data_IF_068827764482
#
_entry.id   IF_068827764482
#
_cell.length_a   1.000
_cell.length_b   1.000
_cell.length_c   1.000
_cell.angle_alpha   90.00
_cell.angle_beta   90.00
_cell.angle_gamma   90.00
#
_symmetry.space_group_name_H-M   'P 1'
#
loop_
_entity.id
_entity.type
_entity.pdbx_description
1 polymer ?
#
# COMPACT_ATOMS: atom_id res chain seq x y z
N UNK A 1 0.57 16.46 13.52
CA UNK A 1 0.29 14.89 12.64
C UNK A 1 -1.05 14.46 12.18
N UNK A 2 -1.34 13.71 10.99
CA UNK A 2 -2.46 13.21 10.46
C UNK A 2 -1.78 11.64 10.35
N UNK A 3 -2.92 10.63 10.63
CA UNK A 3 -2.95 9.44 10.21
C UNK A 3 -4.26 8.59 9.72
N UNK A 4 -4.01 8.57 8.30
CA UNK A 4 -4.92 8.04 7.70
C UNK A 4 -5.34 6.50 7.68
N UNK A 5 -5.95 5.80 7.95
CA UNK A 5 -6.21 4.54 7.59
C UNK A 5 -6.40 3.95 6.43
N UNK A 6 -5.78 3.55 5.26
CA UNK A 6 -5.91 3.50 3.92
C UNK A 6 -6.52 1.97 3.77
N UNK A 7 -6.35 1.42 4.58
CA UNK A 7 -7.47 -0.49 4.86
C UNK A 7 -6.86 -1.11 5.81
N UNK A 8 -8.12 -1.37 6.70
CA UNK A 8 -8.00 -2.78 7.53
C UNK A 8 -8.72 -3.92 7.96
N UNK A 9 -8.64 -4.31 5.85
CA UNK A 9 -9.05 -5.76 6.01
C UNK A 9 -7.98 -6.59 6.03
N UNK A 10 -8.31 -7.82 6.40
CA UNK A 10 -7.60 -9.20 6.07
C UNK A 10 -6.55 -8.97 5.27
N UNK A 11 -6.10 -10.60 4.94
CA UNK A 11 -5.41 -10.64 3.95
C UNK A 11 -5.94 -10.55 2.27
N UNK A 12 -7.36 -11.06 2.30
CA UNK A 12 -7.56 -11.40 1.09
C UNK A 12 -8.91 -9.80 0.67
N UNK A 13 -8.97 -9.18 2.19
CA UNK A 13 -9.96 -8.34 1.88
C UNK A 13 -11.33 -9.03 2.47
N UNK A 14 -12.30 -7.64 2.63
CA UNK A 14 -13.91 -7.74 2.68
C UNK A 14 -14.62 -7.30 1.37
N UNK A 15 -15.96 -7.82 0.98
CA UNK A 15 -15.65 -9.39 1.51
C UNK A 15 -14.82 -10.35 0.33
N UNK A 16 -14.90 -11.23 0.64
CA UNK A 16 -14.14 -11.94 0.00
C UNK A 16 -14.25 -11.95 -1.82
N UNK A 17 -13.16 -11.93 -2.92
CA UNK A 17 -13.01 -12.08 -3.76
C UNK A 17 -14.31 -13.04 -4.67
N UNK A 18 -14.85 -14.21 -3.93
CA UNK A 18 -15.43 -15.13 -4.70
C UNK A 18 -16.78 -14.93 -4.12
N UNK A 19 -17.09 -13.56 -3.47
CA UNK A 19 -18.05 -13.30 -2.80
C UNK A 19 -18.59 -14.69 -1.95
N UNK A 20 -17.29 -15.28 -1.02
CA UNK A 20 -17.94 -16.25 0.09
C UNK A 20 -17.80 -15.22 1.63
N UNK A 21 -18.65 -14.66 1.91
CA UNK A 21 -18.48 -14.11 3.25
C UNK A 21 -19.62 -14.14 4.04
N UNK A 22 -20.04 -15.38 4.08
CA UNK A 22 -20.49 -15.95 5.57
C UNK A 22 -21.95 -14.94 5.39
N UNK A 23 -22.25 -14.69 7.03
CA UNK A 23 -23.11 -13.38 7.69
C UNK A 23 -22.76 -11.86 6.96
N UNK A 24 -22.00 -11.55 6.11
CA UNK A 24 -21.57 -10.25 6.04
C UNK A 24 -22.90 -9.65 5.39
N UNK A 25 -23.40 -8.72 5.63
CA UNK A 25 -24.50 -7.78 4.92
C UNK A 25 -23.90 -6.68 3.97
N UNK A 26 -24.35 -7.14 2.92
CA UNK A 26 -23.29 -6.72 1.47
C UNK A 26 -23.91 -5.28 1.53
N UNK A 27 -24.78 -4.99 2.42
CA UNK A 27 -25.43 -3.17 2.32
C UNK A 27 -24.88 -2.30 3.26
N UNK A 28 -24.06 -3.01 3.93
CA UNK A 28 -23.42 -2.33 5.44
C UNK A 28 -21.80 -2.01 4.30
N UNK A 29 -21.86 -1.37 4.18
CA UNK A 29 -20.23 0.13 3.89
C UNK A 29 -18.68 -0.27 4.33
N UNK A 30 -19.67 -0.24 6.29
CA UNK A 30 -18.04 -1.10 7.08
C UNK A 30 -18.24 -2.15 7.24
N UNK A 31 -18.82 -3.56 5.71
CA UNK A 31 -18.04 -4.14 5.77
C UNK A 31 -17.24 -4.41 4.46
N UNK A 32 -16.91 -3.37 3.82
CA UNK A 32 -15.98 -3.41 2.79
C UNK A 32 -14.89 -2.86 3.20
N UNK A 33 -13.74 -3.84 3.32
CA UNK A 33 -12.77 -3.15 4.10
C UNK A 33 -11.04 -3.84 2.95
N UNK A 34 -10.42 -3.14 2.53
CA UNK A 34 -9.24 -3.08 1.80
C UNK A 34 -8.15 -3.66 2.41
N UNK A 35 -6.88 -4.18 2.16
CA UNK A 35 -5.52 -4.89 2.72
C UNK A 35 -5.38 -3.39 3.15
N UNK A 36 -4.51 -4.01 4.32
CA UNK A 36 -3.73 -3.01 5.06
C UNK A 36 -2.78 -2.49 4.20
N UNK A 37 -2.76 -0.36 4.91
CA UNK A 37 -2.02 0.34 4.91
C UNK A 37 -2.23 1.32 5.74
N UNK A 38 -1.20 2.47 5.59
CA UNK A 38 -1.29 3.93 6.51
C UNK A 38 -0.61 4.66 5.84
N UNK A 39 -1.32 5.73 5.91
CA UNK A 39 -0.79 7.36 5.10
C UNK A 39 -0.60 7.96 6.70
N UNK A 40 0.75 8.32 6.91
CA UNK A 40 1.31 9.30 7.55
C UNK A 40 1.33 10.53 7.32
N UNK A 41 0.99 11.58 7.56
CA UNK A 41 1.46 12.84 7.73
C UNK A 41 1.60 13.86 8.56
N UNK A 42 3.24 14.44 8.50
CA UNK A 42 3.25 15.22 9.38
C UNK A 42 4.32 16.25 8.89
N UNK A 43 3.66 17.70 8.58
CA UNK A 43 4.36 18.90 7.98
C UNK A 43 4.10 18.67 6.73
N UNK A 44 4.87 19.01 5.97
CA UNK A 44 4.83 18.88 4.62
C UNK A 44 5.46 17.47 4.03
N UNK A 45 5.83 16.48 4.90
CA UNK A 45 6.01 15.13 4.97
C UNK A 45 5.13 14.01 5.07
N UNK A 46 4.99 13.08 4.20
CA UNK A 46 3.98 11.90 3.70
C UNK A 46 4.71 10.44 3.89
N UNK A 47 4.43 9.83 5.06
CA UNK A 47 5.41 8.38 4.79
C UNK A 47 3.95 7.41 4.85
N UNK A 48 4.24 6.00 3.89
CA UNK A 48 3.16 5.17 3.59
C UNK A 48 3.96 3.83 4.74
N UNK A 49 2.98 3.31 5.10
CA UNK A 49 3.20 2.45 5.70
C UNK A 49 2.45 1.33 4.72
N UNK A 50 3.20 0.05 4.47
CA UNK A 50 2.97 -0.82 3.31
C UNK A 50 2.43 -0.72 1.93
N UNK A 51 2.58 -1.02 0.69
CA UNK A 51 1.98 -0.74 -0.50
C UNK A 51 0.73 -2.49 -0.53
N UNK A 52 -0.53 -2.07 -0.17
CA UNK A 52 -1.41 -3.09 -0.71
C UNK A 52 -1.82 -3.10 -2.13
N UNK A 53 -2.36 -4.28 -2.38
CA UNK A 53 -2.70 -4.51 -3.43
C UNK A 53 -4.01 -3.61 -3.94
N UNK A 54 -4.51 -2.93 -3.29
CA UNK A 54 -5.62 -1.97 -3.53
C UNK A 54 -5.18 -0.72 -3.32
N UNK A 55 -3.59 -0.10 -3.39
CA UNK A 55 -3.09 0.88 -2.95
C UNK A 55 -3.60 2.28 -3.95
N UNK A 56 -3.74 1.75 -5.70
CA UNK A 56 -4.10 2.72 -6.35
C UNK A 56 -5.79 3.32 -6.30
N UNK A 57 -6.30 2.38 -5.79
CA UNK A 57 -7.96 3.04 -5.24
C UNK A 57 -7.80 3.78 -3.55
N UNK A 58 -6.82 3.17 -2.64
CA UNK A 58 -6.53 3.85 -1.33
C UNK A 58 -5.82 5.05 -1.60
N UNK A 59 -4.81 5.07 -2.37
CA UNK A 59 -4.45 6.65 -2.55
C UNK A 59 -5.58 7.74 -3.35
N UNK A 60 -6.07 7.20 -4.00
CA UNK A 60 -7.38 7.50 -5.12
C UNK A 60 -8.30 8.38 -3.98
N UNK A 61 -8.84 7.32 -3.16
CA UNK A 61 -9.85 7.80 -2.27
C UNK A 61 -8.93 9.03 -1.04
N UNK A 62 -7.65 8.81 -0.68
CA UNK A 62 -7.28 9.80 0.01
C UNK A 62 -7.17 10.83 -0.31
N UNK A 63 -7.27 11.24 -1.82
CA UNK A 63 -6.58 12.26 -2.61
C UNK A 63 -5.34 12.42 -2.51
N UNK A 64 -4.26 11.27 -2.21
CA UNK A 64 -3.16 11.53 -2.42
C UNK A 64 -1.92 11.74 -3.64
N UNK A 65 -1.34 12.70 -3.69
CA UNK A 65 -1.01 13.08 -5.32
C UNK A 65 0.24 12.77 -4.57
N UNK A 66 1.35 12.86 -3.51
CA UNK A 66 2.51 12.29 -3.35
C UNK A 66 2.76 11.64 -2.07
N UNK A 67 4.15 10.98 -1.93
CA UNK A 67 4.70 9.87 -0.82
C UNK A 67 5.96 10.40 -1.19
N UNK A 68 6.61 10.36 0.10
CA UNK A 68 7.83 11.05 0.25
C UNK A 68 9.02 10.24 0.94
N UNK A 69 8.50 9.09 1.17
CA UNK A 69 9.28 7.66 1.56
C UNK A 69 8.13 6.68 1.67
N UNK A 70 7.99 5.14 2.20
CA UNK A 70 7.48 4.00 1.94
C UNK A 70 8.01 3.01 2.92
N UNK A 71 7.23 2.82 4.29
CA UNK A 71 8.20 1.77 4.85
C UNK A 71 7.46 0.16 5.18
N UNK A 72 7.97 -0.64 4.55
CA UNK A 72 7.62 -1.60 4.57
C UNK A 72 7.79 -2.76 6.37
N UNK A 73 6.58 -3.33 6.39
CA UNK A 73 6.71 -4.30 7.49
C UNK A 73 6.91 -5.89 7.31
N UNK A 74 7.30 -6.37 6.16
CA UNK A 74 7.61 -7.25 5.58
C UNK A 74 6.49 -7.81 3.82
N UNK A 75 7.29 -8.87 3.56
CA UNK A 75 6.97 -8.79 2.19
C UNK A 75 5.99 -9.47 1.74
N UNK A 76 5.01 -9.90 2.56
CA UNK A 76 4.05 -10.40 2.13
C UNK A 76 2.63 -9.84 0.83
N UNK A 77 1.96 -10.67 0.37
CA UNK A 77 1.39 -9.89 -0.68
C UNK A 77 0.44 -8.89 -0.75
N UNK A 78 -0.09 -8.67 0.30
CA UNK A 78 -1.20 -7.76 0.82
C UNK A 78 -0.35 -6.40 1.74
N UNK A 79 0.32 -6.75 1.76
CA UNK A 79 1.44 -5.51 2.09
C UNK A 79 2.66 -4.80 1.08
N UNK A 80 3.05 -5.92 0.09
CA UNK A 80 3.87 -5.42 -0.77
C UNK A 80 3.71 -5.52 -2.15
N UNK A 81 2.69 -6.45 -2.24
CA UNK A 81 2.34 -6.28 -4.35
C UNK A 81 1.86 -4.93 -4.69
N UNK A 82 1.61 -3.72 -3.87
CA UNK A 82 1.27 -2.38 -4.62
C UNK A 82 2.65 -1.40 -4.89
N UNK A 83 3.61 -2.39 -4.64
CA UNK A 83 4.86 -1.61 -5.56
C UNK A 83 4.37 -0.98 -6.94
N UNK A 84 4.18 -1.58 -7.92
CA UNK A 84 4.25 -0.93 -8.80
C UNK A 84 3.05 0.36 -9.29
N UNK A 85 2.06 0.67 -8.06
CA UNK A 85 1.59 1.74 -8.21
C UNK A 85 2.80 3.21 -7.94
N UNK A 86 3.32 2.63 -6.57
CA UNK A 86 4.33 3.36 -6.27
C UNK A 86 5.36 4.07 -7.54
N UNK A 87 5.57 3.01 -8.53
CA UNK A 87 6.67 2.95 -9.61
C UNK A 87 5.59 4.11 -10.60
N UNK A 88 4.44 4.06 -10.52
CA UNK A 88 3.43 5.07 -11.48
C UNK A 88 3.66 6.91 -10.98
N UNK A 89 3.73 6.61 -9.28
CA UNK A 89 3.48 8.10 -8.34
C UNK A 89 5.15 8.57 -8.84
N UNK A 90 6.08 7.48 -8.70
CA UNK A 90 7.57 7.95 -9.14
C UNK A 90 7.71 8.95 -10.10
N UNK A 91 7.43 8.02 -11.51
CA UNK A 91 7.31 8.61 -12.55
C UNK A 91 6.36 9.82 -12.85
N UNK A 92 4.96 9.93 -12.63
CA UNK A 92 4.45 11.52 -12.48
C UNK A 92 5.48 12.32 -12.29
N UNK A 93 5.73 12.23 -10.77
CA UNK A 93 6.19 13.51 -9.96
C UNK A 93 7.48 13.35 -10.04
N UNK A 94 8.50 12.77 -10.99
CA UNK A 94 9.58 12.89 -11.49
C UNK A 94 10.56 13.15 -10.02
N UNK A 95 10.17 11.57 -9.16
CA UNK A 95 10.70 11.66 -7.86
C UNK A 95 11.38 10.65 -7.41
N UNK A 96 12.83 9.89 -7.35
CA UNK A 96 12.82 8.95 -6.32
C UNK A 96 12.05 9.00 -5.08
N UNK A 97 11.07 7.75 -4.82
CA UNK A 97 10.48 7.68 -3.18
C UNK A 97 11.26 6.70 -2.43
N UNK A 98 12.39 6.29 -1.55
CA UNK A 98 12.82 5.84 -1.05
C UNK A 98 11.99 5.01 -0.31
N UNK A 99 12.78 3.44 -0.17
CA UNK A 99 11.90 2.71 0.28
C UNK A 99 12.77 1.97 1.71
N UNK A 100 12.23 1.77 2.99
CA UNK A 100 12.95 1.49 3.93
C UNK A 100 12.16 0.15 4.12
N UNK A 101 13.11 -1.39 4.29
CA UNK A 101 12.92 -2.48 4.59
C UNK A 101 13.59 -3.02 5.69
N UNK A 102 13.29 -4.27 6.21
CA UNK A 102 14.16 -5.11 6.79
C UNK A 102 14.87 -5.71 5.86
N UNK A 103 16.22 -6.12 6.12
CA UNK A 103 17.25 -6.70 5.88
C UNK A 103 16.76 -7.76 4.81
N UNK A 104 16.18 -9.03 5.70
CA UNK A 104 15.76 -10.16 4.87
C UNK A 104 14.43 -10.53 4.02
N UNK A 105 13.87 -9.05 3.61
CA UNK A 105 13.03 -8.70 2.55
C UNK A 105 13.61 -8.24 1.38
N UNK A 106 15.07 -7.83 1.31
CA UNK A 106 15.34 -7.04 0.15
C UNK A 106 15.70 -8.04 -0.57
N UNK A 107 16.22 -9.24 -0.55
CA UNK A 107 15.97 -10.12 -1.81
C UNK A 107 15.33 -10.44 -2.57
N UNK A 108 13.69 -10.66 -1.56
CA UNK A 108 12.62 -11.34 -2.47
C UNK A 108 12.06 -9.50 -3.16
N UNK A 109 12.07 -8.37 -2.39
CA UNK A 109 11.43 -7.57 -3.09
C UNK A 109 12.28 -7.18 -4.35
N UNK A 110 13.65 -7.13 -4.31
CA UNK A 110 14.60 -7.24 -5.40
C UNK A 110 13.77 -8.17 -6.49
N UNK A 111 13.88 -9.50 -6.23
CA UNK A 111 13.57 -10.77 -6.78
C UNK A 111 11.86 -10.29 -7.88
N UNK A 112 11.45 -9.20 -7.19
CA UNK A 112 9.75 -8.99 -7.83
C UNK A 112 9.63 -8.07 -8.10
N UNK A 113 10.49 -7.03 -8.12
CA UNK A 113 10.73 -5.60 -8.85
C UNK A 113 11.68 -5.07 -9.31
N UNK A 114 12.27 -6.04 -9.64
CA UNK A 114 13.87 -4.82 -10.06
C UNK A 114 13.53 -4.22 -10.85
N UNK A 115 12.76 -4.18 -11.92
CA UNK A 115 12.71 -3.39 -13.36
C UNK A 115 12.13 -1.63 -12.50
N UNK A 116 11.44 -2.06 -11.43
CA UNK A 116 11.13 -0.73 -10.58
C UNK A 116 11.46 -0.01 -9.37
N UNK A 117 12.98 -1.06 -8.97
CA UNK A 117 13.78 -0.76 -7.85
C UNK A 117 14.80 -0.79 -8.55
N UNK A 118 15.09 1.09 -8.38
CA UNK A 118 16.99 1.53 -8.42
C UNK A 118 17.81 1.01 -7.28
N UNK A 119 18.85 0.48 -7.97
CA UNK A 119 20.29 0.11 -6.91
C UNK A 119 20.86 1.19 -6.53
N UNK A 120 20.56 2.09 -5.35
CA UNK A 120 21.29 3.11 -5.25
C UNK A 120 22.74 2.83 -4.54
#
# INVERSE_FOLDING_TARGET
>A
MKITILGCGGSFGSPLAWNRHGNIDLNNKRNFRTRSSVLIEYKNTKILIDTSPDLRQQLYNAKCTNIDAVLYTHIHSDHASGVPDMRAMSLINKKIIPAYMPKEMIPEMEKNYKYILINL
#
